data_IF_549250377998
#
_entry.id   IF_549250377998
#
_cell.length_a   1.000
_cell.length_b   1.000
_cell.length_c   1.000
_cell.angle_alpha   90.00
_cell.angle_beta   90.00
_cell.angle_gamma   90.00
#
_symmetry.space_group_name_H-M   'P 1'
#
loop_
_entity.id
_entity.type
_entity.pdbx_description
1 polymer ?
#
# COMPACT_ATOMS: atom_id res chain seq x y z
N UNK A 1 -8.08 23.16 9.43
CA UNK A 1 -7.70 23.74 7.96
C UNK A 1 -6.63 22.47 7.58
N UNK A 2 -5.44 22.81 8.23
CA UNK A 2 -4.37 21.93 8.23
C UNK A 2 -4.09 20.41 8.47
N UNK A 3 -5.11 20.47 9.49
CA UNK A 3 -5.05 18.79 10.13
C UNK A 3 -5.81 18.26 9.33
N UNK A 4 -6.56 18.78 8.62
CA UNK A 4 -7.90 17.50 7.88
C UNK A 4 -6.82 17.44 6.46
N UNK A 5 -6.23 18.22 5.95
CA UNK A 5 -5.69 18.35 4.74
C UNK A 5 -4.02 17.05 4.88
N UNK A 6 -3.83 17.21 6.11
CA UNK A 6 -2.74 16.69 6.54
C UNK A 6 -3.15 14.75 6.68
N UNK A 7 -4.55 14.70 7.24
CA UNK A 7 -5.48 13.85 7.25
C UNK A 7 -5.57 13.12 6.31
N UNK A 8 -6.15 13.87 5.31
CA UNK A 8 -5.96 13.17 3.51
C UNK A 8 -5.19 13.14 2.59
N UNK A 9 -4.28 13.68 3.27
CA UNK A 9 -2.62 13.64 2.26
C UNK A 9 -2.54 12.15 2.69
N UNK A 10 -2.16 12.15 3.96
CA UNK A 10 -2.13 10.30 4.57
C UNK A 10 -2.85 9.61 4.52
N UNK A 11 -4.18 9.68 4.71
CA UNK A 11 -5.41 8.79 3.57
C UNK A 11 -4.64 8.09 2.39
N UNK A 12 -4.22 9.48 1.58
CA UNK A 12 -4.11 9.05 0.33
C UNK A 12 -3.00 8.16 -0.20
N UNK A 13 -2.02 8.86 0.26
CA UNK A 13 0.05 8.03 0.59
C UNK A 13 -0.41 6.34 0.94
N UNK A 14 -1.35 6.26 1.59
CA UNK A 14 -1.82 4.94 2.06
C UNK A 14 -2.28 3.88 1.37
N UNK A 15 -3.22 4.54 0.41
CA UNK A 15 -4.17 3.73 -0.67
C UNK A 15 -3.25 3.66 -2.30
N UNK A 16 -2.20 5.01 -2.34
CA UNK A 16 -1.01 5.01 -3.21
C UNK A 16 -0.06 3.87 -2.99
N UNK A 17 0.31 3.82 -2.02
CA UNK A 17 0.85 2.43 -1.68
C UNK A 17 0.53 1.16 -1.47
N UNK A 18 -0.72 1.40 -0.90
CA UNK A 18 -1.03 -0.27 -1.09
C UNK A 18 -1.32 -1.51 -2.25
N UNK A 19 -2.05 0.43 -3.24
CA UNK A 19 -2.23 -0.03 -4.87
C UNK A 19 -1.50 -0.44 -5.34
N UNK A 20 -0.25 0.26 -5.01
CA UNK A 20 1.28 -0.09 -6.06
C UNK A 20 1.64 -1.29 -5.61
N UNK A 21 1.71 -1.69 -4.12
CA UNK A 21 1.97 -3.24 -4.03
C UNK A 21 0.85 -4.04 -4.65
N UNK A 22 -0.28 -4.20 -4.36
CA UNK A 22 -1.50 -4.94 -5.22
C UNK A 22 -0.96 -4.87 -6.70
N UNK A 23 -0.74 -3.62 -7.33
CA UNK A 23 -0.27 -4.07 -8.94
C UNK A 23 1.07 -4.75 -9.21
N UNK A 24 2.23 -4.50 -7.98
CA UNK A 24 3.01 -5.65 -8.16
C UNK A 24 3.18 -7.14 -8.15
N UNK A 25 2.09 -7.46 -7.79
CA UNK A 25 1.49 -8.97 -7.55
C UNK A 25 1.50 -9.41 -9.64
N UNK A 26 0.63 -7.88 -10.01
CA UNK A 26 0.59 -8.59 -11.58
C UNK A 26 1.57 -8.09 -12.38
N UNK A 27 2.35 -6.74 -12.10
CA UNK A 27 3.33 -6.37 -13.28
C UNK A 27 4.59 -6.08 -12.18
N UNK A 28 5.47 -7.00 -11.37
CA UNK A 28 6.10 -7.18 -11.20
C UNK A 28 7.30 -5.82 -11.25
N UNK A 29 8.31 -4.84 -10.49
CA UNK A 29 8.87 -3.88 -10.52
C UNK A 29 10.53 -4.31 -10.53
N UNK A 30 10.85 -5.35 -10.30
CA UNK A 30 11.89 -5.65 -10.26
C UNK A 30 11.79 -7.46 -10.82
N UNK A 31 12.95 -7.94 -10.84
CA UNK A 31 13.43 -9.59 -10.90
C UNK A 31 13.97 -10.03 -10.03
N UNK A 32 13.85 -11.22 -8.96
CA UNK A 32 14.13 -11.83 -8.52
C UNK A 32 15.06 -13.13 -9.05
N UNK A 33 16.19 -13.39 -8.38
CA UNK A 33 17.22 -14.19 -8.95
C UNK A 33 16.33 -15.31 -8.54
N UNK A 34 16.60 -16.95 -9.80
CA UNK A 34 16.26 -17.68 -9.89
C UNK A 34 16.05 -18.69 -8.79
N UNK A 35 17.20 -19.16 -8.03
CA UNK A 35 17.06 -19.38 -6.91
C UNK A 35 16.43 -19.04 -5.64
N UNK A 36 15.38 -17.89 -6.14
CA UNK A 36 14.53 -17.93 -4.42
C UNK A 36 13.09 -17.79 -4.93
N UNK A 37 12.36 -18.44 -4.22
CA UNK A 37 11.15 -19.16 -4.62
C UNK A 37 10.27 -17.53 -4.37
N UNK A 38 9.45 -16.71 -4.95
CA UNK A 38 8.41 -15.76 -4.72
C UNK A 38 7.42 -16.02 -3.68
N UNK A 39 7.48 -15.33 -2.73
CA UNK A 39 6.41 -15.36 -1.93
C UNK A 39 5.33 -13.92 -1.67
N UNK A 40 3.84 -14.02 -3.08
CA UNK A 40 3.60 -12.44 -2.79
C UNK A 40 2.61 -12.69 -1.47
N UNK A 41 2.69 -13.31 -0.69
CA UNK A 41 1.41 -13.44 -0.12
C UNK A 41 1.48 -12.18 1.29
N UNK A 42 2.50 -11.77 1.65
CA UNK A 42 2.76 -11.25 2.45
C UNK A 42 2.21 -9.34 1.43
N UNK A 43 3.52 -9.00 0.80
CA UNK A 43 2.57 -8.12 -0.15
C UNK A 43 1.00 -7.94 -0.54
N UNK A 44 0.79 -8.69 -0.56
CA UNK A 44 -0.81 -8.82 -1.04
C UNK A 44 -1.83 -8.38 0.34
N UNK A 45 -1.80 -8.88 1.26
CA UNK A 45 -2.19 -8.54 2.61
C UNK A 45 -1.91 -6.72 3.23
N UNK A 46 -0.87 -6.99 3.12
CA UNK A 46 -0.08 -5.39 3.65
C UNK A 46 -0.64 -4.59 2.50
N UNK A 47 -0.57 -4.56 1.19
CA UNK A 47 -1.32 -3.91 0.19
C UNK A 47 -2.88 -3.52 0.31
N UNK A 48 -3.58 -4.51 0.54
CA UNK A 48 -4.97 -4.55 0.99
C UNK A 48 -4.97 -4.19 2.15
N UNK A 49 -4.09 -4.07 3.22
CA UNK A 49 -4.36 -3.62 4.63
C UNK A 49 -4.40 -2.21 4.05
N UNK A 50 -3.32 -1.78 3.41
CA UNK A 50 -2.72 -0.19 3.68
C UNK A 50 -4.19 0.56 2.28
N UNK A 51 -4.82 -0.02 1.41
CA UNK A 51 -5.48 0.37 0.90
C UNK A 51 -6.80 0.68 1.80
N UNK A 52 -7.53 -0.71 2.13
CA UNK A 52 -8.55 -0.41 2.98
C UNK A 52 -8.77 0.60 4.25
N UNK A 53 -7.52 0.39 4.83
CA UNK A 53 -7.60 1.68 5.94
C UNK A 53 -7.20 3.04 5.42
N UNK A 54 -6.96 3.34 4.17
CA UNK A 54 -6.38 4.06 3.81
C UNK A 54 -7.96 4.96 3.44
N UNK A 55 -8.70 3.99 2.69
CA UNK A 55 -10.00 4.53 1.98
C UNK A 55 -11.30 4.62 3.60
N UNK A 56 -11.17 3.65 4.00
CA UNK A 56 -11.66 3.99 5.09
C UNK A 56 -11.72 5.34 6.04
N UNK A 57 -10.26 5.96 6.14
CA UNK A 57 -9.87 7.19 6.78
C UNK A 57 -10.43 8.01 6.08
N UNK A 58 -10.36 8.02 4.35
CA UNK A 58 -11.32 8.98 3.65
C UNK A 58 -12.67 9.28 3.99
N UNK A 59 -13.28 7.55 4.10
CA UNK A 59 -14.54 8.09 4.56
C UNK A 59 -15.19 8.82 5.89
N UNK A 60 -14.43 8.38 7.15
CA UNK A 60 -14.20 8.75 8.14
C UNK A 60 -14.09 9.97 8.34
N UNK A 61 -13.08 10.84 7.69
CA UNK A 61 -13.08 12.09 7.54
C UNK A 61 -14.06 12.95 6.58
N UNK A 62 -14.40 12.14 5.36
CA UNK A 62 -16.23 12.87 4.96
C UNK A 62 -16.87 12.92 6.13
N UNK A 63 -17.27 11.75 6.86
CA UNK A 63 -18.55 11.75 7.94
C UNK A 63 -18.31 12.72 8.71
N UNK A 64 -16.97 13.30 9.86
CA UNK A 64 -16.34 13.92 10.29
C UNK A 64 -17.24 15.58 9.88
N UNK A 65 -17.02 15.95 8.46
CA UNK A 65 -17.38 17.03 8.38
C UNK A 65 -19.41 17.51 8.61
N UNK A 66 -19.61 16.47 8.56
CA UNK A 66 -21.08 15.89 8.46
C UNK A 66 -21.61 15.92 10.19
N UNK A 67 -20.95 15.53 10.91
CA UNK A 67 -21.10 15.46 12.10
C UNK A 67 -19.69 15.75 13.02
N UNK A 68 -19.67 16.75 13.50
CA UNK A 68 -18.75 17.58 14.10
C UNK A 68 -18.18 17.04 15.33
N UNK A 69 -18.99 16.04 16.26
CA UNK A 69 -18.91 15.12 17.54
C UNK A 69 -17.80 13.95 17.33
N UNK A 70 -17.51 13.83 15.90
CA UNK A 70 -17.03 12.81 15.83
C UNK A 70 -15.50 13.34 15.48
N UNK A 71 -15.28 14.49 15.29
CA UNK A 71 -14.06 15.33 15.05
C UNK A 71 -12.42 14.75 16.10
N UNK A 72 -13.13 13.96 17.29
CA UNK A 72 -11.89 13.41 18.29
C UNK A 72 -11.77 12.12 17.95
N UNK A 73 -12.45 11.16 17.03
CA UNK A 73 -11.62 10.00 16.36
C UNK A 73 -10.82 10.60 15.76
N UNK A 74 -11.32 11.38 14.63
CA UNK A 74 -10.01 11.69 13.56
C UNK A 74 -8.03 11.72 13.90
N UNK A 75 -8.08 12.38 15.00
CA UNK A 75 -6.80 12.59 15.80
C UNK A 75 -6.11 10.62 15.89
N UNK A 76 -7.43 10.05 16.67
CA UNK A 76 -6.84 9.19 16.87
C UNK A 76 -6.61 8.37 15.68
N UNK A 77 -7.52 7.99 14.19
CA UNK A 77 -7.32 7.36 13.16
C UNK A 77 -6.02 8.14 12.35
N UNK A 78 -5.69 9.23 12.69
CA UNK A 78 -4.40 10.25 11.87
C UNK A 78 -3.58 9.58 13.13
N UNK A 79 -2.92 9.60 14.21
CA UNK A 79 -2.06 9.09 14.60
C UNK A 79 -1.86 7.64 14.64
N UNK A 80 -3.08 6.32 14.07
CA UNK A 80 -2.75 5.08 14.15
C UNK A 80 -2.12 5.07 12.44
N UNK A 81 -2.39 5.97 11.72
CA UNK A 81 -2.22 6.00 10.14
C UNK A 81 -0.46 6.26 10.13
N UNK A 82 -0.28 7.32 11.17
CA UNK A 82 1.28 7.87 10.81
C UNK A 82 1.82 6.37 11.34
N UNK A 83 1.46 5.22 12.57
CA UNK A 83 1.82 4.79 12.64
C UNK A 83 1.57 3.32 11.79
N UNK A 84 1.27 3.14 11.17
CA UNK A 84 1.13 2.31 9.80
C UNK A 84 2.02 2.73 9.29
N UNK A 85 2.51 3.93 8.70
CA UNK A 85 3.11 4.26 7.74
C UNK A 85 4.86 4.00 7.95
N UNK A 86 5.22 4.64 9.86
CA UNK A 86 6.15 3.91 10.23
C UNK A 86 6.69 2.71 10.02
N UNK A 87 5.63 1.59 10.32
CA UNK A 87 5.56 0.30 10.55
C UNK A 87 5.53 -0.29 9.26
N UNK A 88 4.95 0.20 8.10
CA UNK A 88 5.44 0.12 6.89
C UNK A 88 6.60 0.52 5.77
N UNK A 89 7.26 1.80 6.32
CA UNK A 89 8.54 2.09 6.32
C UNK A 89 9.57 0.92 6.56
N UNK A 90 9.48 0.76 7.67
CA UNK A 90 10.51 -0.07 8.48
C UNK A 90 10.38 -1.13 7.74
N UNK A 91 9.14 -2.23 7.30
CA UNK A 91 8.86 -3.59 6.67
C UNK A 91 9.54 -3.14 5.10
N UNK A 92 9.28 -2.26 4.41
CA UNK A 92 10.18 -1.85 3.77
C UNK A 92 11.68 -2.12 3.07
N UNK A 93 12.28 -1.38 4.14
CA UNK A 93 13.69 -1.67 4.38
C UNK A 93 14.04 -2.88 4.92
N UNK A 94 13.17 -3.89 5.74
CA UNK A 94 13.95 -4.82 6.24
C UNK A 94 12.79 -6.40 6.27
N UNK A 95 11.51 -5.85 5.82
CA UNK A 95 10.77 -7.27 5.17
C UNK A 95 10.70 -7.42 3.83
N UNK A 96 10.58 -6.63 3.38
CA UNK A 96 9.99 -6.41 1.79
C UNK A 96 11.19 -7.05 0.92
N UNK A 97 12.14 -7.36 1.59
CA UNK A 97 13.69 -8.00 0.75
C UNK A 97 13.20 -9.51 0.75
N UNK A 98 12.34 -10.00 1.60
CA UNK A 98 11.83 -11.55 1.93
C UNK A 98 10.76 -11.69 1.09
N UNK A 99 10.15 -10.89 0.73
CA UNK A 99 8.48 -10.48 0.52
C UNK A 99 9.27 -10.46 -1.42
N UNK A 100 9.38 -12.05 -1.95
CA UNK A 100 9.67 -11.82 -3.41
C UNK A 100 8.85 -11.57 -4.32
N UNK A 101 8.79 -10.55 -5.12
CA UNK A 101 7.79 -9.89 -6.84
C UNK A 101 8.07 -11.72 -7.06
N UNK A 102 6.54 -11.79 -8.34
CA UNK A 102 7.06 -13.02 -9.50
C UNK A 102 8.25 -12.49 -10.07
N UNK A 103 8.35 -13.54 -10.95
CA UNK A 103 9.39 -13.02 -12.13
C UNK A 103 8.21 -12.73 -13.01
N UNK A 104 8.60 -11.59 -13.70
CA UNK A 104 8.09 -10.97 -15.21
C UNK A 104 8.08 -12.36 -15.71
N UNK A 105 6.51 -12.19 -16.08
CA UNK A 105 5.91 -13.17 -17.36
C UNK A 105 6.85 -12.61 -18.24
N UNK A 106 7.74 -13.36 -18.95
CA UNK A 106 8.37 -13.17 -20.24
C UNK A 106 7.01 -12.95 -21.57
N UNK A 107 7.88 -12.02 -21.97
CA UNK A 107 6.66 -11.66 -23.67
C UNK A 107 7.03 -12.49 -24.45
N UNK A 108 5.56 -12.96 -24.89
CA UNK A 108 5.97 -14.63 -25.87
C UNK A 108 7.55 -13.99 -26.66
N UNK A 109 8.24 -14.74 -26.94
CA UNK A 109 9.20 -14.55 -27.94
C UNK A 109 8.56 -14.13 -29.44
N UNK A 110 9.03 -12.98 -29.83
CA UNK A 110 8.93 -12.73 -30.59
C UNK A 110 9.78 -13.23 -32.37
N UNK A 111 9.89 -14.48 -32.26
CA UNK A 111 10.91 -14.95 -33.20
C UNK A 111 9.82 -16.08 -33.88
N UNK A 112 9.35 -15.74 -34.86
CA UNK A 112 9.27 -16.66 -36.15
C UNK A 112 9.85 -15.95 -37.36
N UNK A 113 11.30 -16.21 -37.27
CA UNK A 113 12.13 -16.28 -38.23
C UNK A 113 11.51 -16.55 -39.67
N UNK A 114 12.52 -16.19 -41.23
CA UNK A 114 12.82 -16.19 -42.08
C UNK A 114 11.27 -17.16 -42.85
#
# INVERSE_FOLDING_TARGET
MLSYIAFYVLASILILQGTQLLGELTRPLGTVPAEVKPNPLPAARIGGFLVTFGAASVVAGLLSHLYPWFQGSLGLLHGAGILVEAVFGVWLVFGRKVDYLPAPVADTPAHGHH
#
